data_IF_022110552134
#
_entry.id   IF_022110552134
#
_cell.length_a   1.000
_cell.length_b   1.000
_cell.length_c   1.000
_cell.angle_alpha   90.00
_cell.angle_beta   90.00
_cell.angle_gamma   90.00
#
_symmetry.space_group_name_H-M   'P 1'
#
loop_
_entity.id
_entity.type
_entity.pdbx_description
1 polymer ?
#
# COMPACT_ATOMS: atom_id res chain seq x y z
N UNK A 1 -7.07 7.25 -14.80
CA UNK A 1 -6.21 6.50 -14.63
C UNK A 1 -6.61 5.37 -13.70
N UNK A 2 -6.47 3.82 -13.70
CA UNK A 2 -7.01 3.60 -12.32
C UNK A 2 -5.72 3.30 -11.57
N UNK A 3 -6.49 4.02 -10.69
CA UNK A 3 -5.49 3.76 -9.12
C UNK A 3 -5.74 2.39 -8.40
N UNK A 4 -4.56 1.62 -8.85
CA UNK A 4 -5.29 0.33 -8.66
C UNK A 4 -3.90 0.13 -7.21
N UNK A 5 -3.48 1.05 -6.96
CA UNK A 5 -3.13 1.55 -5.18
C UNK A 5 -4.19 1.12 -3.97
N UNK A 6 -5.24 2.16 -4.21
CA UNK A 6 -6.06 1.66 -3.09
C UNK A 6 -6.25 0.42 -3.03
N UNK A 7 -7.40 -0.13 -4.22
CA UNK A 7 -7.26 -1.36 -4.05
C UNK A 7 -6.27 -2.46 -3.29
N UNK A 8 -5.00 -2.61 -3.83
CA UNK A 8 -4.10 -3.04 -2.97
C UNK A 8 -3.96 -2.65 -1.74
N UNK A 9 -3.84 -1.33 -0.82
CA UNK A 9 -3.92 -1.04 -0.05
C UNK A 9 -5.21 -1.91 0.65
N UNK A 10 -6.29 -1.65 0.23
CA UNK A 10 -7.19 -2.29 0.75
C UNK A 10 -7.15 -4.36 1.24
N UNK A 11 -6.54 -4.62 -0.11
CA UNK A 11 -6.52 -5.98 -0.12
C UNK A 11 -5.93 -6.67 1.03
N UNK A 12 -4.45 -6.19 1.01
CA UNK A 12 -3.03 -6.35 2.25
C UNK A 12 -3.39 -5.83 3.73
N UNK A 13 -4.59 -4.85 4.08
CA UNK A 13 -5.18 -4.88 5.14
C UNK A 13 -6.19 -5.91 5.99
N UNK A 14 -6.88 -6.39 4.20
CA UNK A 14 -7.64 -7.43 4.75
C UNK A 14 -6.85 -8.76 5.22
N UNK A 15 -5.96 -8.75 4.50
CA UNK A 15 -4.87 -10.04 4.23
C UNK A 15 -4.38 -9.95 6.00
N UNK A 16 -4.12 -9.30 6.47
CA UNK A 16 -3.72 -8.71 7.56
C UNK A 16 -4.61 -9.11 8.53
N UNK A 17 -5.72 -9.10 8.79
CA UNK A 17 -7.11 -8.92 9.25
C UNK A 17 -7.15 -7.92 10.11
N UNK A 18 -7.33 -7.18 9.46
CA UNK A 18 -7.32 -5.19 10.27
C UNK A 18 -8.16 -4.87 9.78
N UNK A 19 -8.96 -3.86 11.10
CA UNK A 19 -9.74 -3.25 10.81
C UNK A 19 -9.45 -1.51 10.33
N UNK A 20 -9.98 -0.77 9.31
CA UNK A 20 -9.42 0.29 9.42
C UNK A 20 -8.75 1.13 10.22
N UNK A 21 -9.88 0.92 11.69
CA UNK A 21 -9.11 1.65 13.14
C UNK A 21 -7.80 1.34 13.46
N UNK A 22 -7.59 -0.30 13.76
CA UNK A 22 -6.17 -0.82 14.08
C UNK A 22 -5.25 -0.19 12.91
N UNK A 23 -5.81 -0.33 11.18
CA UNK A 23 -4.63 0.30 11.13
C UNK A 23 -4.46 1.58 10.98
N UNK A 24 -5.26 2.55 11.51
CA UNK A 24 -4.70 3.59 12.13
C UNK A 24 -4.10 3.76 13.33
N UNK A 25 -3.88 2.88 14.10
CA UNK A 25 -3.43 2.88 15.45
C UNK A 25 -2.04 2.98 14.92
N UNK A 26 -1.51 1.52 14.22
CA UNK A 26 -0.49 0.97 13.25
C UNK A 26 0.20 2.38 13.07
N UNK A 27 -0.02 2.87 11.91
CA UNK A 27 0.28 3.83 11.05
C UNK A 27 0.12 5.21 11.72
N UNK A 28 -0.64 5.81 12.51
CA UNK A 28 -0.55 6.81 13.31
C UNK A 28 -1.17 8.15 12.33
N UNK A 29 -2.22 7.20 11.25
CA UNK A 29 -2.69 8.04 9.90
C UNK A 29 -4.41 7.88 10.86
N UNK A 30 -5.14 8.86 10.39
CA UNK A 30 -6.56 8.61 10.56
C UNK A 30 -7.47 8.00 9.57
N UNK A 31 -8.36 7.07 10.94
CA UNK A 31 -8.83 6.03 9.90
C UNK A 31 -9.89 6.29 8.29
N UNK A 32 -10.32 7.54 8.62
CA UNK A 32 -10.93 8.08 7.48
C UNK A 32 -10.01 8.14 6.37
N UNK A 33 -8.94 9.01 6.38
CA UNK A 33 -7.82 9.09 5.46
C UNK A 33 -7.61 8.19 4.91
N UNK A 34 -7.02 6.55 5.64
CA UNK A 34 -6.68 5.27 5.23
C UNK A 34 -7.97 4.80 4.41
N UNK A 35 -9.11 4.98 5.06
CA UNK A 35 -10.64 4.57 3.62
C UNK A 35 -10.28 5.58 2.56
N UNK A 36 -10.36 6.55 2.52
CA UNK A 36 -10.14 7.25 1.10
C UNK A 36 -9.59 6.88 0.05
N UNK A 37 -7.97 7.27 0.92
CA UNK A 37 -7.08 6.30 0.12
C UNK A 37 -7.36 4.71 -1.09
N UNK A 38 -8.23 3.79 0.09
CA UNK A 38 -8.37 2.56 0.01
C UNK A 38 -9.47 2.16 -1.04
N UNK A 39 -10.19 3.79 -1.54
CA UNK A 39 -10.97 4.04 -2.45
C UNK A 39 -10.32 4.67 -3.54
N UNK A 40 -8.95 5.02 -3.18
CA UNK A 40 -8.87 5.99 -4.70
C UNK A 40 -9.13 7.26 -4.48
N UNK A 41 -9.90 7.84 -3.46
CA UNK A 41 -10.31 9.40 -3.50
C UNK A 41 -8.65 9.96 -3.44
N UNK A 42 -7.98 9.34 -2.05
CA UNK A 42 -6.49 10.54 -2.67
C UNK A 42 -5.50 9.66 -3.03
N UNK A 43 -4.77 10.37 -3.60
CA UNK A 43 -3.53 9.66 -3.79
C UNK A 43 -2.18 9.96 -2.59
N UNK A 44 -1.72 8.94 -1.46
CA UNK A 44 -1.04 8.91 -0.57
C UNK A 44 0.35 9.39 -1.16
N UNK A 45 0.99 10.55 0.13
CA UNK A 45 2.50 11.24 -0.24
C UNK A 45 3.45 9.96 0.51
N UNK A 46 4.45 9.63 -0.10
CA UNK A 46 5.94 9.15 0.15
C UNK A 46 5.31 8.79 1.55
N UNK A 47 5.48 9.97 2.60
CA UNK A 47 5.30 10.08 4.43
C UNK A 47 4.00 9.09 4.15
N UNK A 48 3.15 9.41 3.61
CA UNK A 48 2.09 8.37 3.79
C UNK A 48 1.73 7.00 3.65
N UNK A 49 3.24 7.01 2.61
CA UNK A 49 3.03 5.20 2.59
C UNK A 49 4.14 4.34 3.16
N UNK A 50 5.29 5.20 3.53
CA UNK A 50 6.23 5.01 4.63
C UNK A 50 5.50 4.88 5.96
N UNK A 51 4.54 4.96 6.63
CA UNK A 51 3.54 4.85 7.23
C UNK A 51 2.96 3.59 7.63
N UNK A 52 2.01 3.39 6.15
CA UNK A 52 1.39 2.39 5.45
C UNK A 52 2.79 1.14 5.33
N UNK A 53 3.75 1.12 4.64
CA UNK A 53 4.45 -0.05 4.65
C UNK A 53 4.21 -1.11 5.47
N UNK A 54 5.01 -0.76 6.51
CA UNK A 54 5.13 -1.94 7.70
C UNK A 54 3.48 -2.23 8.44
N UNK A 55 2.84 -1.94 8.57
CA UNK A 55 1.68 -2.24 9.34
C UNK A 55 1.29 -3.20 7.99
N UNK A 56 1.20 -2.96 7.24
CA UNK A 56 0.48 -3.88 5.52
C UNK A 56 1.63 -4.84 5.17
N UNK A 57 2.74 -5.10 5.78
CA UNK A 57 3.98 -5.95 5.33
C UNK A 57 4.64 -5.64 4.12
N UNK A 58 5.07 -4.50 3.55
CA UNK A 58 5.43 -4.08 2.42
C UNK A 58 6.60 -3.46 2.92
N UNK A 59 7.90 -3.66 1.74
CA UNK A 59 8.83 -2.70 1.98
C UNK A 59 8.51 -1.12 1.89
N UNK A 60 9.03 0.22 2.22
CA UNK A 60 9.10 1.42 1.77
C UNK A 60 9.23 1.20 0.65
N UNK A 61 10.46 0.88 -0.44
CA UNK A 61 10.27 0.69 -1.34
C UNK A 61 9.32 -0.31 -2.28
N UNK A 62 9.22 -1.02 -2.16
CA UNK A 62 7.75 -1.57 -2.66
C UNK A 62 7.09 -0.88 -3.12
N UNK A 63 6.40 -0.35 -1.70
CA UNK A 63 5.11 0.52 -1.94
C UNK A 63 5.14 1.47 -2.48
N UNK A 64 6.48 1.91 -2.60
CA UNK A 64 6.64 3.21 -2.97
C UNK A 64 6.71 3.15 -4.69
N UNK A 65 7.18 1.77 -5.50
CA UNK A 65 7.49 1.77 -6.57
C UNK A 65 5.80 1.02 -7.08
N UNK A 66 4.93 0.49 -5.91
CA UNK A 66 3.21 0.10 -6.50
C UNK A 66 2.86 1.65 -6.44
N UNK A 67 3.26 2.83 -6.11
CA UNK A 67 2.51 3.82 -5.87
C UNK A 67 3.44 4.96 -7.19
N UNK A 68 4.40 4.03 -8.07
CA UNK A 68 4.61 4.94 -9.24
C UNK A 68 5.76 6.14 -8.91
N UNK A 69 6.32 6.48 -7.64
CA UNK A 69 7.23 7.41 -7.08
C UNK A 69 8.38 6.76 -7.89
N UNK A 70 8.77 5.80 -7.85
CA UNK A 70 9.77 5.00 -8.10
C UNK A 70 9.62 4.00 -9.43
N UNK A 71 10.62 3.98 -10.74
CA UNK A 71 10.28 3.12 -11.66
C UNK A 71 10.72 1.93 -10.95
N UNK A 72 9.39 0.84 -11.94
CA UNK A 72 10.27 -0.65 -11.65
C UNK A 72 11.16 -0.85 -12.38
N UNK A 73 11.96 -1.69 -11.64
CA UNK A 73 13.44 -2.43 -12.74
C UNK A 73 13.02 -3.63 -12.61
N UNK A 74 14.34 -4.32 -13.32
CA UNK A 74 14.60 -5.86 -13.65
C UNK A 74 13.84 -6.70 -12.40
N UNK A 75 14.67 -6.50 -11.35
CA UNK A 75 14.00 -7.31 -10.26
C UNK A 75 12.51 -7.36 -9.88
N UNK A 76 11.77 -6.51 -10.28
CA UNK A 76 10.10 -6.50 -9.87
C UNK A 76 9.85 -7.47 -10.79
N UNK A 77 9.94 -7.89 -11.79
CA UNK A 77 9.81 -8.51 -12.90
C UNK A 77 9.63 -9.86 -12.57
N UNK A 78 11.21 -10.01 -12.04
CA UNK A 78 11.43 -11.58 -11.64
C UNK A 78 11.03 -12.23 -10.42
N UNK A 79 10.13 -11.16 -9.43
CA UNK A 79 9.60 -11.48 -8.44
C UNK A 79 8.09 -11.64 -8.72
N UNK A 80 7.96 -11.02 -9.84
CA UNK A 80 6.34 -11.34 -10.02
C UNK A 80 6.03 -12.66 -10.42
N UNK A 81 7.80 -13.21 -11.60
CA UNK A 81 7.16 -14.77 -11.99
C UNK A 81 7.42 -15.60 -10.99
N UNK A 82 7.98 -15.47 -9.68
CA UNK A 82 8.01 -16.36 -8.57
C UNK A 82 6.78 -16.55 -7.98
N UNK A 83 6.03 -15.34 -7.80
CA UNK A 83 5.10 -15.35 -6.43
C UNK A 83 3.59 -15.86 -7.57
N UNK A 84 4.26 -15.86 -8.76
CA UNK A 84 2.66 -16.86 -9.48
C UNK A 84 2.59 -18.06 -9.84
N UNK A 85 4.02 -18.99 -9.45
CA UNK A 85 4.11 -20.51 -9.44
C UNK A 85 3.96 -20.98 -8.37
#
# INVERSE_FOLDING_TARGET
MNNNLGVILRARRKDKGLTLTQLSSLSGLHHSHIARLERGERFPTERTLKKLAEPLGFSELELCKLAGFIPRDAADDRLDRFKKG
#
